data_IF_123992098079
#
_entry.id   IF_123992098079
#
_cell.length_a   1.000
_cell.length_b   1.000
_cell.length_c   1.000
_cell.angle_alpha   90.00
_cell.angle_beta   90.00
_cell.angle_gamma   90.00
#
_symmetry.space_group_name_H-M   'P 1'
#
loop_
_entity.id
_entity.type
_entity.pdbx_description
1 polymer ?
#
# COMPACT_ATOMS: atom_id res chain seq x y z
N UNK A 1 8.68 4.14 -1.17
CA UNK A 1 9.29 3.19 -1.33
C UNK A 1 8.69 2.61 -2.46
N UNK A 2 8.65 2.54 -3.83
CA UNK A 2 7.85 1.84 -4.75
C UNK A 2 7.11 2.24 -4.78
N UNK A 3 5.71 1.33 -4.90
CA UNK A 3 3.94 1.49 -5.30
C UNK A 3 3.51 1.78 -4.14
N UNK A 4 4.11 1.90 -2.78
CA UNK A 4 3.50 1.32 -1.20
C UNK A 4 3.52 3.30 -0.80
N UNK A 5 4.35 3.99 -1.94
CA UNK A 5 4.37 5.92 -0.88
C UNK A 5 2.96 6.17 -0.66
N UNK A 6 2.31 6.32 -1.59
CA UNK A 6 0.53 6.05 -1.34
C UNK A 6 0.05 6.21 0.41
N UNK A 7 0.22 4.66 0.23
CA UNK A 7 -0.33 4.13 1.36
C UNK A 7 0.43 4.87 2.88
N UNK A 8 1.68 4.54 2.86
CA UNK A 8 2.44 5.08 3.62
C UNK A 8 2.03 6.75 3.67
N UNK A 9 2.50 7.69 2.68
CA UNK A 9 1.18 8.86 3.36
C UNK A 9 0.10 8.74 3.81
N UNK A 10 -0.99 8.22 3.20
CA UNK A 10 -2.64 8.47 4.01
C UNK A 10 -2.03 7.89 4.94
N UNK A 11 -1.30 7.00 5.88
CA UNK A 11 -1.15 6.39 7.12
C UNK A 11 -0.52 7.86 7.89
N UNK A 12 0.60 8.18 7.62
CA UNK A 12 1.14 9.43 8.23
C UNK A 12 -0.27 10.51 8.27
N UNK A 13 -0.81 10.51 7.58
CA UNK A 13 -2.02 11.49 7.61
C UNK A 13 -2.87 11.59 8.62
N UNK A 14 -3.32 10.22 8.51
CA UNK A 14 -4.42 9.58 9.76
C UNK A 14 -3.93 9.32 11.10
N UNK A 15 -2.29 9.02 11.08
CA UNK A 15 -1.43 9.28 12.39
C UNK A 15 -1.39 10.47 13.01
N UNK A 16 -1.16 11.45 11.96
CA UNK A 16 -1.38 13.27 12.06
C UNK A 16 -2.93 13.57 12.66
N UNK A 17 -3.74 13.17 12.02
CA UNK A 17 -4.91 13.74 12.46
C UNK A 17 -5.36 12.99 13.80
N UNK A 18 -4.91 12.31 14.08
CA UNK A 18 -5.22 11.64 15.19
C UNK A 18 -4.16 12.02 16.39
N UNK A 19 -3.41 12.59 16.26
CA UNK A 19 -1.92 13.02 17.10
C UNK A 19 -2.57 14.55 18.38
N UNK A 20 -1.93 14.34 18.75
CA UNK A 20 -1.80 15.74 20.09
C UNK A 20 -1.55 17.22 19.20
N UNK A 21 -0.68 17.27 17.67
CA UNK A 21 -0.39 17.84 17.14
C UNK A 21 -1.08 18.16 15.93
N UNK A 22 -2.43 17.83 16.08
CA UNK A 22 -3.56 17.49 15.17
C UNK A 22 -4.02 19.56 15.64
N UNK A 23 -4.22 20.25 14.07
CA UNK A 23 -4.94 21.91 14.54
C UNK A 23 -6.02 21.87 14.25
N UNK A 24 -6.97 20.93 13.58
CA UNK A 24 -8.41 20.68 13.08
C UNK A 24 -8.29 21.00 12.00
N UNK A 25 -7.21 21.21 11.06
CA UNK A 25 -7.28 20.99 9.62
C UNK A 25 -7.60 19.71 9.07
N UNK A 26 -7.62 19.75 8.08
CA UNK A 26 -8.32 18.25 6.77
C UNK A 26 -6.41 17.99 6.71
N UNK A 27 -5.66 16.64 6.49
CA UNK A 27 -4.97 15.98 5.70
C UNK A 27 -5.30 15.44 4.67
N UNK A 28 -3.82 16.20 3.60
CA UNK A 28 -4.24 15.60 2.09
C UNK A 28 -3.20 14.87 1.87
N UNK A 29 -3.37 13.13 1.52
CA UNK A 29 -2.72 12.43 0.76
C UNK A 29 -2.59 12.46 -0.96
N UNK A 30 -1.81 12.63 -1.69
CA UNK A 30 -1.27 12.45 -2.91
C UNK A 30 -0.39 11.31 -3.21
N UNK A 31 -0.95 10.51 -4.28
CA UNK A 31 -0.08 9.20 -4.62
C UNK A 31 0.11 9.66 -6.13
N UNK A 32 0.87 9.83 -6.68
CA UNK A 32 1.08 9.68 -8.02
C UNK A 32 1.57 9.11 -8.57
N UNK A 33 1.90 8.59 -9.98
CA UNK A 33 3.51 8.25 -10.51
C UNK A 33 2.94 8.52 -12.00
N UNK A 34 4.43 7.41 -12.90
CA UNK A 34 4.15 7.31 -14.11
C UNK A 34 5.48 6.23 -14.05
N UNK A 35 4.95 5.12 -14.59
CA UNK A 35 5.59 3.81 -14.44
C UNK A 35 5.93 3.74 -16.03
N UNK A 36 7.00 4.15 -16.31
CA UNK A 36 7.64 3.82 -17.99
C UNK A 36 8.93 2.47 -17.46
N UNK A 37 8.63 1.90 -18.73
CA UNK A 37 9.75 0.75 -18.90
C UNK A 37 10.47 0.71 -20.63
N UNK A 38 11.44 0.15 -20.36
CA UNK A 38 12.42 0.04 -21.34
C UNK A 38 11.88 -0.69 -22.63
N UNK A 39 12.50 -0.88 -23.78
CA UNK A 39 11.88 -2.14 -23.98
C UNK A 39 11.73 -3.20 -24.02
N UNK A 40 10.61 -3.85 -24.23
CA UNK A 40 10.84 -5.38 -23.52
C UNK A 40 9.04 -6.06 -22.77
N UNK A 41 8.96 -6.62 -22.45
CA UNK A 41 7.59 -7.62 -21.75
C UNK A 41 7.30 -6.90 -20.91
N UNK A 42 7.85 -5.85 -20.12
CA UNK A 42 7.00 -4.84 -19.33
C UNK A 42 6.77 -3.52 -19.94
N UNK A 43 7.06 -3.07 -20.84
CA UNK A 43 6.56 -1.94 -21.65
C UNK A 43 4.88 -2.19 -21.65
N UNK A 44 3.89 -3.09 -21.97
CA UNK A 44 2.58 -2.85 -21.57
C UNK A 44 1.83 -2.20 -20.61
N UNK A 45 2.25 -2.46 -19.61
CA UNK A 45 2.43 -3.20 -17.86
C UNK A 45 2.78 -1.19 -17.34
N UNK A 46 2.89 -0.54 -18.09
CA UNK A 46 3.09 0.88 -17.84
C UNK A 46 1.70 1.41 -17.74
N UNK A 47 1.82 2.98 -17.06
CA UNK A 47 0.78 3.84 -17.19
C UNK A 47 1.03 5.21 -16.45
N UNK A 48 0.07 6.31 -16.12
CA UNK A 48 0.39 7.24 -15.53
C UNK A 48 -0.78 7.37 -14.97
N UNK A 49 -1.02 8.24 -13.86
CA UNK A 49 -2.08 8.61 -12.74
C UNK A 49 -2.00 9.01 -11.39
N UNK A 50 -2.87 9.77 -10.59
CA UNK A 50 -2.76 10.56 -9.24
C UNK A 50 -4.28 10.32 -8.78
N UNK A 51 -4.00 10.17 -7.47
CA UNK A 51 -5.24 10.42 -6.77
C UNK A 51 -4.61 10.72 -5.52
N UNK A 52 -5.90 11.99 -5.13
CA UNK A 52 -5.40 12.90 -3.69
C UNK A 52 -6.93 12.14 -3.21
N UNK A 53 -6.48 12.07 -1.54
CA UNK A 53 -6.78 11.88 -0.75
C UNK A 53 -7.48 12.67 0.24
N UNK A 54 -8.27 13.38 0.80
CA UNK A 54 -8.86 14.16 2.04
C UNK A 54 -9.05 12.97 3.23
N UNK A 55 -8.35 13.92 4.02
CA UNK A 55 -8.27 12.61 5.44
C UNK A 55 -8.65 13.79 6.46
N UNK A 56 -9.43 13.30 7.42
CA UNK A 56 -10.19 14.04 8.50
C UNK A 56 -11.50 13.60 9.26
N UNK A 57 -11.70 14.23 10.55
CA UNK A 57 -12.65 13.40 11.26
C UNK A 57 -13.89 13.13 10.53
N UNK A 58 -15.39 12.05 11.09
CA UNK A 58 -16.41 11.89 10.44
C UNK A 58 -16.19 11.57 9.36
N UNK A 59 -15.29 10.54 8.90
CA UNK A 59 -15.03 10.24 6.94
C UNK A 59 -16.35 9.21 6.80
N UNK A 60 -16.57 8.80 5.62
CA UNK A 60 -17.57 8.25 5.15
C UNK A 60 -17.05 6.66 5.10
N UNK A 61 -15.55 7.20 4.58
CA UNK A 61 -14.63 5.27 4.50
C UNK A 61 -13.90 6.07 5.71
N UNK A 62 -14.27 4.74 6.93
CA UNK A 62 -13.13 4.75 8.04
C UNK A 62 -12.35 3.55 8.41
N UNK A 63 -10.96 4.34 8.78
CA UNK A 63 -10.01 3.04 8.78
C UNK A 63 -10.33 2.57 10.35
N UNK A 64 -10.50 0.69 9.93
CA UNK A 64 -10.65 0.29 11.10
C UNK A 64 -9.24 0.59 12.26
N UNK A 65 -9.10 1.10 13.27
CA UNK A 65 -8.25 1.06 14.50
C UNK A 65 -8.14 -0.19 14.68
N UNK A 66 -6.44 -0.02 14.42
CA UNK A 66 -5.44 -1.40 15.54
C UNK A 66 -5.58 -2.48 13.88
N UNK A 67 -6.36 -2.56 13.36
CA UNK A 67 -6.64 -3.20 12.42
C UNK A 67 -5.83 -3.21 11.10
N UNK A 68 -4.90 -3.45 11.26
CA UNK A 68 -3.32 -3.28 9.72
C UNK A 68 -2.29 -4.40 10.27
N UNK A 69 -2.07 -4.53 8.98
CA UNK A 69 -0.85 -5.66 8.81
C UNK A 69 0.17 -5.25 7.97
N UNK A 70 1.35 -4.96 8.64
CA UNK A 70 2.56 -5.20 7.27
C UNK A 70 3.38 -5.96 7.89
N UNK A 71 4.05 -6.21 6.42
CA UNK A 71 5.43 -6.95 6.22
C UNK A 71 6.63 -6.02 5.30
N UNK A 72 7.83 -6.20 5.54
CA UNK A 72 8.68 -5.28 5.33
C UNK A 72 9.76 -6.18 4.96
N UNK A 73 10.19 -6.07 4.04
CA UNK A 73 11.64 -7.30 3.70
C UNK A 73 12.68 -6.56 2.68
N UNK A 74 13.70 -6.35 2.58
CA UNK A 74 14.69 -6.47 1.43
C UNK A 74 14.68 -7.26 0.75
N UNK A 75 14.51 -6.62 -0.82
CA UNK A 75 14.74 -7.32 -1.81
C UNK A 75 14.79 -6.87 -3.27
N UNK A 76 15.39 -7.28 -4.27
CA UNK A 76 16.13 -6.71 -5.21
C UNK A 76 15.00 -7.05 -6.32
N UNK A 77 13.47 -7.60 -6.34
CA UNK A 77 12.55 -7.67 -7.24
C UNK A 77 12.58 -6.63 -8.26
N UNK A 78 12.69 -5.30 -7.69
CA UNK A 78 11.91 -4.22 -8.94
C UNK A 78 12.54 -2.96 -8.22
N UNK A 79 13.59 -2.53 -8.80
CA UNK A 79 14.39 -1.07 -8.31
C UNK A 79 15.03 0.03 -9.41
N UNK A 80 15.27 0.84 -8.95
CA UNK A 80 15.62 1.75 -10.24
C UNK A 80 17.31 2.59 -9.55
N UNK A 81 18.54 1.54 -9.67
CA UNK A 81 19.66 1.80 -9.41
C UNK A 81 20.13 2.47 -10.04
N UNK A 82 20.32 3.13 -11.48
CA UNK A 82 20.61 3.83 -12.50
C UNK A 82 19.64 5.04 -12.93
N UNK A 83 21.00 5.94 -11.79
CA UNK A 83 20.08 7.15 -11.26
C UNK A 83 20.23 8.37 -12.68
N UNK A 84 20.62 7.80 -13.98
CA UNK A 84 20.61 8.12 -15.40
C UNK A 84 19.18 8.39 -15.71
N UNK A 85 18.34 7.24 -15.90
CA UNK A 85 17.47 6.23 -16.44
C UNK A 85 16.14 6.06 -15.21
N UNK A 86 15.10 6.46 -16.28
CA UNK A 86 13.33 6.43 -15.36
C UNK A 86 13.35 4.62 -15.54
N UNK A 87 13.90 3.73 -16.64
CA UNK A 87 13.59 2.20 -16.71
C UNK A 87 14.09 1.68 -15.01
N UNK A 88 13.49 0.86 -14.57
CA UNK A 88 13.76 0.17 -13.73
C UNK A 88 14.53 -1.52 -13.90
N UNK A 89 15.35 -1.80 -12.86
CA UNK A 89 15.85 -3.49 -13.23
C UNK A 89 14.60 -4.13 -12.42
N UNK A 90 13.91 -5.18 -13.22
CA UNK A 90 13.31 -5.96 -12.76
C UNK A 90 13.60 -7.62 -13.14
N UNK A 91 13.48 -8.35 -11.71
CA UNK A 91 13.26 -9.84 -11.76
C UNK A 91 11.91 -9.70 -11.29
N UNK A 92 11.09 -10.38 -12.97
CA UNK A 92 9.77 -10.65 -12.62
C UNK A 92 9.29 -11.81 -11.96
N UNK A 93 10.17 -13.10 -12.06
CA UNK A 93 9.76 -14.35 -11.22
C UNK A 93 9.97 -13.81 -9.76
N UNK A 94 11.25 -13.14 -9.42
CA UNK A 94 11.07 -12.97 -7.97
C UNK A 94 9.85 -11.74 -7.42
N UNK A 95 9.84 -10.55 -8.64
CA UNK A 95 8.29 -9.33 -7.94
C UNK A 95 7.13 -10.33 -7.20
N UNK A 96 7.17 -11.49 -8.67
CA UNK A 96 5.59 -12.59 -8.31
C UNK A 96 5.89 -13.01 -6.80
N UNK A 97 6.86 -13.49 -6.70
CA UNK A 97 6.88 -14.44 -5.39
C UNK A 97 7.39 -13.53 -4.06
N UNK A 98 8.07 -12.35 -4.24
CA UNK A 98 7.75 -11.14 -2.90
C UNK A 98 6.69 -11.08 -2.65
N UNK A 99 5.69 -10.79 -3.62
CA UNK A 99 4.01 -10.10 -3.83
C UNK A 99 3.51 -10.78 -3.31
N UNK A 100 3.36 -12.17 -3.67
CA UNK A 100 3.05 -13.66 -3.26
C UNK A 100 3.33 -13.54 -1.45
N UNK A 101 4.39 -13.27 -1.08
CA UNK A 101 5.14 -13.61 0.32
C UNK A 101 4.57 -12.53 0.93
N UNK A 102 4.37 -11.06 0.85
CA UNK A 102 4.13 -10.05 1.12
C UNK A 102 2.53 -10.22 1.35
N UNK A 103 1.68 -10.64 0.44
CA UNK A 103 0.28 -11.03 0.59
C UNK A 103 -0.05 -11.86 1.80
N UNK A 104 0.37 -12.74 1.83
CA UNK A 104 0.01 -14.15 2.55
C UNK A 104 0.54 -13.65 4.07
N UNK A 105 1.84 -13.07 4.11
CA UNK A 105 1.70 -12.44 5.68
C UNK A 105 1.59 -11.26 5.91
N UNK A 106 1.18 -9.92 5.15
CA UNK A 106 0.16 -9.31 5.13
C UNK A 106 -1.18 -9.98 5.76
N UNK A 107 -1.92 -10.97 5.11
CA UNK A 107 -3.07 -11.27 5.28
C UNK A 107 -3.34 -12.28 7.01
N UNK A 108 -1.93 -13.42 6.88
CA UNK A 108 -1.71 -13.74 8.47
C UNK A 108 -2.29 -13.13 9.40
N UNK A 109 -1.04 -11.73 9.67
CA UNK A 109 -1.37 -10.77 10.74
C UNK A 109 -2.03 -10.26 10.80
N UNK A 110 -2.95 -9.85 9.84
CA UNK A 110 -4.35 -8.86 9.79
C UNK A 110 -5.62 -9.81 10.61
N UNK A 111 -5.68 -11.37 9.79
CA UNK A 111 -6.36 -12.68 10.60
C UNK A 111 -5.54 -12.54 12.20
N UNK A 112 -4.85 -13.07 12.54
CA UNK A 112 -4.23 -13.00 14.20
C UNK A 112 -4.68 -11.43 14.90
N UNK A 113 -4.42 -10.18 13.75
CA UNK A 113 -5.26 -9.09 14.89
C UNK A 113 -6.95 -8.87 14.72
N UNK A 114 -7.30 -9.23 14.04
CA UNK A 114 -9.09 -9.20 13.68
C UNK A 114 -9.46 -10.04 15.05
N UNK A 115 -8.87 -11.48 14.81
CA UNK A 115 -9.09 -12.60 15.44
C UNK A 115 -9.07 -11.82 17.19
N UNK A 116 -8.24 -11.52 17.69
CA UNK A 116 -7.96 -10.98 18.85
C UNK A 116 -8.93 -9.83 19.10
N UNK A 117 -9.28 -8.99 18.33
CA UNK A 117 -10.24 -8.03 18.40
C UNK A 117 -11.92 -8.21 18.54
N UNK A 118 -12.00 -9.35 17.35
CA UNK A 118 -13.67 -9.47 17.42
C UNK A 118 -13.82 -10.75 17.98
N UNK A 119 -12.97 -12.11 18.15
CA UNK A 119 -13.38 -13.48 18.82
C UNK A 119 -13.50 -13.85 17.65
N UNK A 120 -13.52 -13.38 16.49
CA UNK A 120 -13.70 -14.23 15.10
C UNK A 120 -12.96 -14.38 14.35
N UNK A 121 -12.86 -15.66 13.79
CA UNK A 121 -11.94 -16.30 12.80
C UNK A 121 -12.43 -15.13 11.59
N UNK A 122 -11.38 -14.57 10.92
CA UNK A 122 -11.39 -13.68 9.56
C UNK A 122 -11.40 -14.72 8.47
N UNK A 123 -12.20 -14.84 7.67
CA UNK A 123 -11.98 -15.54 6.02
C UNK A 123 -12.44 -14.39 5.16
N UNK A 124 -12.36 -15.08 3.76
CA UNK A 124 -12.47 -14.09 2.60
C UNK A 124 -14.21 -13.97 2.53
N UNK A 125 -15.13 -14.35 3.20
CA UNK A 125 -16.45 -13.51 3.26
C UNK A 125 -16.72 -12.89 4.14
N UNK A 126 -15.48 -12.63 5.26
CA UNK A 126 -15.42 -11.55 6.59
C UNK A 126 -15.58 -10.15 5.46
N UNK A 127 -15.65 -9.86 4.10
CA UNK A 127 -15.06 -9.03 3.27
C UNK A 127 -16.25 -8.79 2.36
N UNK A 128 -17.14 -7.49 2.22
CA UNK A 128 -17.90 -7.34 0.87
C UNK A 128 -16.96 -7.05 -0.20
N UNK A 129 -15.39 -6.39 -0.03
CA UNK A 129 -14.91 -6.03 -0.92
C UNK A 129 -13.40 -6.27 -0.45
N UNK A 130 -12.61 -6.72 -1.95
CA UNK A 130 -11.11 -6.71 -1.50
C UNK A 130 -10.33 -6.03 -2.63
N UNK A 131 -9.31 -4.89 -2.10
CA UNK A 131 -8.69 -4.24 -3.37
C UNK A 131 -7.08 -4.57 -2.87
N UNK A 132 -6.39 -4.38 -4.47
CA UNK A 132 -5.48 -5.05 -4.42
C UNK A 132 -4.33 -3.54 -5.19
N UNK A 133 -3.17 -3.88 -4.68
CA UNK A 133 -2.39 -2.77 -6.04
C UNK A 133 -2.44 -3.71 -7.44
N UNK A 134 -2.80 -2.78 -8.33
CA UNK A 134 -2.98 -3.44 -9.48
C UNK A 134 -1.82 -3.20 -10.44
#
# INVERSE_FOLDING_TARGET
NACYGGTSALFNCVSWVESSAWDGRYALAVAADIAVYGKGAARPTGGAGAVAMLVGPNAPLIFDRSLRATYMRHAYDFYKPDLTSEYPIVDGKLSIQCYLQALDNCYQLYCKKASKITGKEVTLNSFDAVLFHS
#
